data_IF_176662172391
#
_entry.id   IF_176662172391
#
_cell.length_a   1.000
_cell.length_b   1.000
_cell.length_c   1.000
_cell.angle_alpha   90.00
_cell.angle_beta   90.00
_cell.angle_gamma   90.00
#
_symmetry.space_group_name_H-M   'P 1'
#
loop_
_entity.id
_entity.type
_entity.pdbx_description
1 polymer ?
#
# COMPACT_ATOMS: atom_id res chain seq x y z
N UNK A 1 3.81 -2.66 -41.35
CA UNK A 1 4.37 -3.03 -40.58
C UNK A 1 3.60 -3.21 -38.94
N UNK A 2 3.36 -3.69 -38.28
CA UNK A 2 3.27 -3.43 -36.84
C UNK A 2 4.69 -3.63 -35.76
N UNK A 3 4.97 -2.55 -35.41
CA UNK A 3 5.70 -2.70 -34.71
C UNK A 3 5.66 -3.75 -33.50
N UNK A 4 6.07 -5.17 -33.53
CA UNK A 4 5.54 -5.45 -32.14
C UNK A 4 6.21 -5.13 -30.84
N UNK A 5 4.88 -4.49 -30.14
CA UNK A 5 5.71 -3.92 -28.69
C UNK A 5 6.34 -4.93 -28.18
N UNK A 6 7.93 -4.65 -27.95
CA UNK A 6 8.83 -5.58 -27.08
C UNK A 6 8.32 -6.05 -26.08
N UNK A 7 7.24 -7.09 -25.69
CA UNK A 7 7.28 -7.22 -24.02
C UNK A 7 7.87 -6.82 -23.33
N UNK A 8 8.23 -5.72 -21.81
CA UNK A 8 8.91 -5.25 -21.27
C UNK A 8 8.85 -6.48 -20.38
N UNK A 9 9.80 -7.21 -19.82
CA UNK A 9 10.43 -8.43 -19.44
C UNK A 9 9.74 -7.72 -17.60
N UNK A 10 9.16 -8.45 -17.52
CA UNK A 10 8.05 -8.09 -16.21
C UNK A 10 9.36 -7.73 -15.33
N UNK A 11 10.11 -6.82 -15.32
CA UNK A 11 10.82 -6.26 -14.00
C UNK A 11 10.47 -6.41 -12.91
N UNK A 12 11.11 -7.05 -12.07
CA UNK A 12 10.88 -7.55 -10.60
C UNK A 12 11.37 -5.96 -9.61
N UNK A 13 9.85 -5.90 -9.17
CA UNK A 13 10.31 -4.57 -8.46
C UNK A 13 10.20 -4.36 -6.83
N UNK A 14 10.63 -3.65 -6.35
CA UNK A 14 10.67 -3.82 -5.30
C UNK A 14 9.24 -3.00 -3.86
N UNK A 15 9.12 -4.06 -3.00
CA UNK A 15 7.79 -3.51 -2.28
C UNK A 15 8.38 -3.74 -0.49
N UNK A 16 8.07 -2.53 0.02
CA UNK A 16 8.28 -3.16 1.52
C UNK A 16 6.67 -3.34 2.49
N UNK A 17 6.28 -4.58 2.73
CA UNK A 17 5.48 -5.17 3.42
C UNK A 17 5.69 -4.95 4.79
N UNK A 18 4.38 -4.76 5.33
CA UNK A 18 3.85 -4.50 6.78
C UNK A 18 2.66 -5.04 7.27
N UNK A 19 3.19 -5.77 7.90
CA UNK A 19 2.05 -7.09 8.30
C UNK A 19 1.88 -6.90 9.97
N UNK A 20 0.75 -6.42 10.06
CA UNK A 20 0.14 -6.08 11.48
C UNK A 20 -0.26 -7.20 12.39
N UNK A 21 -0.17 -8.38 11.53
CA UNK A 21 -0.55 -9.45 12.23
C UNK A 21 0.83 -10.15 13.03
N UNK A 22 1.33 -10.27 11.92
CA UNK A 22 3.20 -10.65 12.48
C UNK A 22 3.64 -9.67 12.88
N UNK A 23 3.56 -8.22 13.30
CA UNK A 23 4.05 -7.31 13.39
C UNK A 23 5.46 -6.92 13.04
N UNK A 24 5.59 -7.47 11.14
CA UNK A 24 6.76 -6.80 10.92
C UNK A 24 6.34 -6.66 9.52
N UNK A 25 7.88 -5.83 9.20
CA UNK A 25 7.90 -5.10 7.98
C UNK A 25 8.95 -5.48 7.51
N UNK A 26 8.98 -6.13 6.53
CA UNK A 26 9.82 -6.52 5.94
C UNK A 26 9.93 -6.25 4.13
N UNK A 27 10.95 -6.25 3.36
CA UNK A 27 11.50 -5.83 1.95
C UNK A 27 10.60 -7.62 1.28
N UNK A 28 10.01 -6.91 0.24
CA UNK A 28 9.54 -8.23 -0.87
C UNK A 28 9.87 -7.74 -2.41
N UNK A 29 9.67 -8.37 -3.26
CA UNK A 29 9.10 -7.75 -4.68
C UNK A 29 8.12 -8.51 -5.17
N UNK A 30 8.00 -8.02 -6.35
CA UNK A 30 6.61 -8.46 -7.41
C UNK A 30 7.41 -8.35 -9.01
N UNK A 31 6.59 -8.99 -9.68
CA UNK A 31 6.93 -8.80 -11.23
C UNK A 31 5.46 -8.50 -11.24
N UNK A 32 4.59 -9.09 -11.01
CA UNK A 32 3.67 -8.73 -12.10
C UNK A 32 2.28 -8.15 -10.96
N UNK A 33 1.19 -7.71 -11.41
CA UNK A 33 0.03 -6.71 -10.36
C UNK A 33 -0.81 -7.96 -9.45
N UNK A 34 -0.81 -9.04 -10.32
CA UNK A 34 -1.54 -10.44 -9.44
C UNK A 34 -0.60 -11.09 -7.95
N UNK A 35 0.47 -10.79 -8.05
CA UNK A 35 1.37 -10.81 -7.24
C UNK A 35 1.29 -10.22 -5.92
N UNK A 36 0.53 -8.92 -6.05
CA UNK A 36 -0.14 -7.83 -4.88
C UNK A 36 -0.98 -8.41 -4.01
N UNK A 37 -1.59 -9.24 -5.05
CA UNK A 37 -3.16 -10.02 -3.99
C UNK A 37 -2.31 -10.95 -2.72
N UNK A 38 -1.51 -11.61 -3.54
CA UNK A 38 -1.02 -13.01 -2.80
C UNK A 38 -0.13 -11.96 -1.39
N UNK A 39 0.81 -11.23 -2.25
CA UNK A 39 1.31 -10.39 -1.25
C UNK A 39 0.75 -9.43 0.40
N UNK A 40 -0.04 -9.28 -0.12
CA UNK A 40 -1.43 -8.32 0.61
C UNK A 40 -2.05 -9.28 1.23
N UNK A 41 -2.19 -10.32 1.05
CA UNK A 41 -2.97 -10.96 1.17
C UNK A 41 -4.82 -10.48 1.78
N UNK A 42 -4.82 -10.18 0.67
CA UNK A 42 -6.17 -9.39 -0.34
C UNK A 42 -6.97 -9.73 -1.34
N UNK A 43 -7.95 -9.71 -1.13
CA UNK A 43 -9.32 -9.66 -3.07
C UNK A 43 -9.12 -8.52 -3.51
N UNK A 44 -9.70 -7.38 -2.43
CA UNK A 44 -9.55 -6.24 -3.30
C UNK A 44 -9.03 -5.23 -2.63
N UNK A 45 -8.24 -4.20 -3.14
CA UNK A 45 -6.95 -3.44 -2.56
C UNK A 45 -7.81 -2.20 -3.28
N UNK A 46 -7.49 -0.82 -1.89
CA UNK A 46 -7.55 0.78 -2.32
C UNK A 46 -6.13 0.93 -2.27
N UNK A 47 -5.50 2.28 -2.65
CA UNK A 47 -4.46 3.07 -3.40
C UNK A 47 -4.67 4.08 -2.57
N UNK A 48 -3.78 4.13 -1.47
CA UNK A 48 -3.64 5.74 -0.37
C UNK A 48 -2.16 6.33 -0.87
N UNK A 49 -1.75 7.10 -1.38
CA UNK A 49 -0.53 8.10 -1.49
C UNK A 49 -0.01 8.51 -0.36
N UNK A 50 1.25 8.40 0.13
CA UNK A 50 1.83 8.65 0.86
C UNK A 50 3.27 10.18 0.62
N UNK A 51 3.05 9.73 -0.49
CA UNK A 51 4.42 11.02 -0.85
C UNK A 51 3.86 11.17 -2.17
N UNK A 52 4.54 12.56 -2.39
CA UNK A 52 4.46 12.91 -4.02
C UNK A 52 5.90 14.15 -4.28
N UNK A 53 6.92 14.00 -4.89
CA UNK A 53 8.16 14.76 -5.69
C UNK A 53 7.26 15.56 -7.05
N UNK A 54 7.03 16.52 -7.27
CA UNK A 54 7.10 17.64 -8.58
C UNK A 54 7.66 17.43 -9.08
N UNK A 55 8.70 17.39 -8.92
CA UNK A 55 10.10 17.63 -9.66
C UNK A 55 10.60 16.59 -10.23
N UNK A 56 10.09 15.24 -9.89
CA UNK A 56 10.53 14.29 -10.91
C UNK A 56 8.82 13.06 -10.62
N UNK A 57 7.84 13.89 -10.97
CA UNK A 57 6.67 13.15 -10.69
C UNK A 57 6.84 11.75 -10.04
N UNK A 58 7.27 11.37 -8.99
CA UNK A 58 7.69 10.36 -8.45
C UNK A 58 6.53 10.03 -6.94
N UNK A 59 7.11 9.05 -6.53
CA UNK A 59 5.61 9.27 -4.90
C UNK A 59 6.03 7.72 -4.61
N UNK A 60 5.08 7.46 -3.62
CA UNK A 60 5.58 6.14 -2.97
C UNK A 60 3.52 5.96 -2.33
N UNK A 61 3.20 4.82 -2.68
CA UNK A 61 1.51 4.20 -2.16
C UNK A 61 1.47 3.25 -1.88
N UNK A 62 0.59 3.28 -0.31
CA UNK A 62 0.06 2.12 0.56
C UNK A 62 -0.68 1.62 0.03
N UNK A 63 -0.50 0.02 -0.94
CA UNK A 63 -2.12 -0.73 -1.12
C UNK A 63 -1.97 -1.01 -0.11
N UNK A 64 -3.43 -0.95 -0.01
CA UNK A 64 -4.08 -1.11 1.52
C UNK A 64 -5.54 -2.09 0.87
N UNK A 65 -5.85 -3.09 2.18
CA UNK A 65 -6.78 -4.31 2.01
C UNK A 65 -8.17 -3.40 2.30
N UNK A 66 -8.79 -3.72 0.79
CA UNK A 66 -10.54 -2.44 0.75
C UNK A 66 -11.24 -3.49 1.75
N UNK A 67 -11.55 -4.61 2.02
CA UNK A 67 -12.27 -4.99 2.68
C UNK A 67 -11.65 -5.41 4.42
N UNK A 68 -10.82 -4.59 4.33
CA UNK A 68 -10.22 -5.00 5.61
C UNK A 68 -10.52 -4.78 7.09
N UNK A 69 -11.35 -3.63 6.87
CA UNK A 69 -12.56 -3.35 8.04
C UNK A 69 -13.77 -4.59 8.21
N UNK A 70 -14.09 -4.99 7.02
CA UNK A 70 -15.12 -5.92 7.07
C UNK A 70 -14.66 -7.32 7.98
N UNK A 71 -13.62 -7.94 7.33
CA UNK A 71 -12.59 -9.18 8.46
C UNK A 71 -12.98 -8.93 10.03
N UNK A 72 -13.00 -10.20 10.22
CA UNK A 72 -13.32 -10.56 12.01
C UNK A 72 -11.69 -10.61 12.64
N UNK A 73 -11.43 -10.23 13.61
CA UNK A 73 -10.54 -10.25 14.17
C UNK A 73 -8.49 -9.51 13.53
N UNK A 74 -9.20 -8.56 12.80
CA UNK A 74 -8.39 -7.82 11.69
C UNK A 74 -7.63 -7.13 12.92
N UNK A 75 -6.41 -7.16 12.04
CA UNK A 75 -5.00 -6.10 12.75
C UNK A 75 -4.81 -4.45 11.90
N UNK A 76 -4.34 -3.84 13.42
CA UNK A 76 -4.30 -3.02 12.43
C UNK A 76 -3.02 -1.94 12.21
N UNK A 77 -2.15 -1.03 11.61
CA UNK A 77 -1.02 -0.32 11.58
C UNK A 77 -1.67 1.07 11.55
N UNK A 78 -0.92 2.11 12.21
CA UNK A 78 -1.10 3.43 12.03
C UNK A 78 0.36 4.17 11.12
N UNK A 79 0.11 4.57 9.91
CA UNK A 79 1.58 5.09 9.33
C UNK A 79 1.16 6.84 9.50
N UNK A 80 2.30 7.02 10.43
CA UNK A 80 2.32 7.92 10.66
C UNK A 80 2.04 9.38 9.04
N UNK A 81 1.12 10.43 9.52
CA UNK A 81 0.99 11.14 8.96
C UNK A 81 -0.30 11.09 7.74
N UNK A 82 -0.56 9.60 7.32
CA UNK A 82 -1.37 9.29 6.72
C UNK A 82 -2.41 8.57 7.29
N UNK A 83 -2.83 8.11 8.27
CA UNK A 83 -3.53 7.02 8.87
C UNK A 83 -3.62 5.90 9.06
N UNK A 84 -4.59 5.60 9.94
CA UNK A 84 -4.87 3.93 10.65
C UNK A 84 -5.31 2.82 9.88
N UNK A 85 -4.62 1.61 9.25
CA UNK A 85 -5.21 0.57 8.41
C UNK A 85 -5.42 -0.34 8.77
N UNK A 86 -6.51 -1.26 8.26
CA UNK A 86 -6.69 -2.78 8.52
C UNK A 86 -5.79 -3.76 7.43
N UNK A 87 -5.57 -4.91 7.91
CA UNK A 87 -4.75 -5.65 7.47
C UNK A 87 -3.32 -5.40 6.92
N UNK A 88 -2.88 -5.84 5.66
CA UNK A 88 -1.56 -5.64 5.59
C UNK A 88 -1.08 -4.12 4.44
N UNK A 89 -0.25 -3.58 4.58
CA UNK A 89 -0.19 -2.59 3.73
C UNK A 89 1.04 -2.94 3.08
N UNK A 90 0.97 -2.42 1.47
CA UNK A 90 2.32 -2.68 0.62
C UNK A 90 2.64 -1.24 0.22
N UNK A 91 3.53 -1.04 0.74
CA UNK A 91 4.26 0.59 0.15
C UNK A 91 5.48 0.32 -1.18
N UNK A 92 4.87 0.60 -2.34
CA UNK A 92 5.30 0.38 -3.70
C UNK A 92 5.22 1.82 -4.17
N UNK A 93 6.55 2.47 -5.00
CA UNK A 93 6.99 3.15 -5.65
C UNK A 93 5.92 4.00 -7.04
N UNK A 94 5.77 5.03 -7.11
CA UNK A 94 4.76 5.37 -8.45
C UNK A 94 5.93 6.51 -8.90
N UNK A 95 5.50 6.26 -10.48
CA UNK A 95 5.53 7.11 -11.67
C UNK A 95 4.77 7.94 -12.07
N UNK A 96 3.77 8.75 -11.49
CA UNK A 96 2.96 9.64 -11.80
C UNK A 96 3.13 9.95 -12.94
N UNK A 97 4.01 10.17 -13.93
CA UNK A 97 4.20 10.84 -15.52
C UNK A 97 4.09 9.61 -16.35
N UNK A 98 3.80 8.17 -15.71
CA UNK A 98 3.68 7.05 -17.11
C UNK A 98 2.86 6.61 -16.53
N UNK A 99 2.31 6.77 -15.21
CA UNK A 99 1.09 5.86 -14.37
C UNK A 99 1.85 4.43 -13.62
N UNK A 100 3.17 4.18 -13.85
CA UNK A 100 3.63 3.27 -13.99
C UNK A 100 4.25 2.93 -12.44
N UNK A 101 3.59 1.68 -12.09
CA UNK A 101 4.42 1.15 -10.41
C UNK A 101 5.75 0.67 -10.96
N UNK A 102 6.92 1.69 -9.67
CA UNK A 102 8.43 1.34 -9.56
C UNK A 102 8.78 0.94 -8.25
N UNK A 103 10.09 0.85 -7.88
CA UNK A 103 10.85 0.42 -6.68
C UNK A 103 10.20 1.92 -5.53
N UNK A 104 10.12 1.25 -4.24
CA UNK A 104 9.73 2.66 -3.41
C UNK A 104 10.88 3.42 -3.28
N UNK A 105 11.29 4.23 -3.12
CA UNK A 105 12.09 5.33 -2.82
C UNK A 105 12.17 5.15 -0.97
N UNK A 106 11.94 4.74 -0.32
CA UNK A 106 11.47 4.34 1.01
C UNK A 106 12.72 3.09 1.04
N UNK A 107 13.32 3.54 2.20
CA UNK A 107 14.30 2.41 3.07
C UNK A 107 13.52 1.84 3.88
N UNK A 108 13.67 0.81 4.21
CA UNK A 108 13.05 -0.40 5.30
C UNK A 108 13.32 0.32 6.79
N UNK A 109 14.38 0.90 6.73
CA UNK A 109 14.11 1.71 8.26
C UNK A 109 13.48 3.10 8.10
N UNK A 110 13.21 3.81 7.35
CA UNK A 110 12.38 5.04 7.38
C UNK A 110 10.64 4.27 7.80
N UNK A 111 10.46 3.25 6.86
CA UNK A 111 9.02 2.50 7.01
C UNK A 111 9.01 2.01 8.38
N UNK A 112 9.80 1.43 9.08
CA UNK A 112 9.85 1.43 10.73
C UNK A 112 9.30 2.26 11.44
N UNK A 113 10.26 3.61 11.22
CA UNK A 113 9.92 4.54 12.13
C UNK A 113 8.50 5.52 11.73
N UNK A 114 7.80 5.39 10.66
CA UNK A 114 6.68 6.02 10.29
C UNK A 114 5.45 4.91 10.89
N UNK A 115 6.12 3.51 10.63
CA UNK A 115 4.38 2.53 11.11
C UNK A 115 4.90 2.39 12.95
N UNK A 116 3.65 2.22 13.46
CA UNK A 116 3.26 1.56 14.59
C UNK A 116 1.63 0.49 14.47
N UNK A 117 2.18 -0.67 15.22
CA UNK A 117 1.10 -1.53 15.31
C UNK A 117 0.13 -1.62 16.30
N UNK A 118 -0.86 -1.17 15.98
CA UNK A 118 -2.38 -1.24 17.06
C UNK A 118 -2.03 -2.88 18.08
N UNK A 119 -2.61 -2.42 19.22
CA UNK A 119 -2.45 -3.62 20.36
C UNK A 119 -3.81 -4.40 19.80
N UNK A 120 -3.69 -5.91 19.96
CA UNK A 120 -4.69 -6.92 19.71
C UNK A 120 -6.28 -6.34 20.39
N UNK A 121 -7.57 -6.01 19.53
CA UNK A 121 -8.58 -5.69 20.06
C UNK A 121 -9.11 -4.40 19.81
N UNK A 122 -7.89 -3.22 19.19
CA UNK A 122 -8.09 -2.23 18.41
C UNK A 122 -9.05 -2.16 17.58
N UNK A 123 -10.27 -1.59 17.57
CA UNK A 123 -10.90 -1.11 16.47
C UNK A 123 -10.83 0.32 15.96
N UNK A 124 -11.53 0.83 14.87
CA UNK A 124 -11.15 2.35 13.91
C UNK A 124 -13.06 1.90 13.89
N UNK A 125 -13.43 3.21 14.85
CA UNK A 125 -15.28 3.29 14.83
C UNK A 125 -15.63 4.04 13.27
N UNK A 126 -16.59 3.27 12.74
CA UNK A 126 -16.90 4.56 11.25
C UNK A 126 -17.36 4.95 11.68
N UNK A 127 -17.10 6.65 11.26
CA UNK A 127 -17.99 7.87 11.59
C UNK A 127 -18.72 8.11 9.98
N UNK A 128 -19.86 8.69 10.37
CA UNK A 128 -20.94 8.92 8.88
C UNK A 128 -21.34 10.14 9.98
N UNK A 129 -21.67 11.01 8.78
CA UNK A 129 -22.60 12.09 8.67
C UNK A 129 -23.58 12.54 8.03
N UNK A 130 -24.46 13.18 7.85
CA UNK A 130 -25.88 13.25 6.99
C UNK A 130 -25.50 14.77 6.92
N UNK A 131 -25.27 15.12 5.85
CA UNK A 131 -25.70 17.08 5.20
C UNK A 131 -26.68 16.82 4.66
N UNK A 132 -28.10 17.60 4.97
CA UNK A 132 -29.13 18.03 4.44
C UNK A 132 -28.40 18.95 2.72
N UNK A 133 -29.06 18.66 1.65
CA UNK A 133 -28.99 19.60 1.10
C UNK A 133 -29.85 21.09 1.20
N UNK A 134 -28.77 21.86 1.12
CA UNK A 134 -29.60 23.27 1.64
C UNK A 134 -29.91 24.03 -0.55
#
# INVERSE_FOLDING_TARGET
MRRKKMSEKERVKKVIVIDPVTETISEGSYSSYEELYDLGNYKLFTVQMVDYNSDTNKGNDLFLDDEGLLKRNQRYFTFVGVGSFAGRGLLIGSDHATGESVDTSWKLEQVKRAVSFEPEGYKIEPYMEFHAFN
#
